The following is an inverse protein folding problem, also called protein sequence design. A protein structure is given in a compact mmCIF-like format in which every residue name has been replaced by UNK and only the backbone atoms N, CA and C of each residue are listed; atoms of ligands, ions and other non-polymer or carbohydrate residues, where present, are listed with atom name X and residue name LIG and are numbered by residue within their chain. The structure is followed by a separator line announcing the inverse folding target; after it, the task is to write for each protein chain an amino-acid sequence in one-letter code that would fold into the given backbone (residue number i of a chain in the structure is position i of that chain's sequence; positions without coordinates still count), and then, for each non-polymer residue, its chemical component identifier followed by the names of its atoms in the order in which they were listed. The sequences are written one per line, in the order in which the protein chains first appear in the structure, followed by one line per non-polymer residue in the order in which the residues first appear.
data_IF_239839256868
#
_entry.id   IF_239839256868
#
_cell.length_a   1.000
_cell.length_b   1.000
_cell.length_c   1.000
_cell.angle_alpha   90.00
_cell.angle_beta   90.00
_cell.angle_gamma   90.00
#
_symmetry.space_group_name_H-M   'P 1'
#
loop_
_entity.id
_entity.type
_entity.pdbx_description
1 polymer ?
#
# COMPACT_ATOMS: atom_id res chain seq x y z
N UNK A 1 20.62 76.95 -0.02
CA UNK A 1 21.90 76.59 0.64
C UNK A 1 21.39 75.39 1.47
N UNK A 2 19.94 75.00 1.85
CA UNK A 2 19.61 73.96 2.91
C UNK A 2 20.39 72.80 2.45
N UNK A 3 20.06 72.46 0.63
CA UNK A 3 20.41 71.14 0.00
C UNK A 3 21.32 70.39 -0.34
N UNK A 4 22.62 71.02 -0.54
CA UNK A 4 23.98 70.79 -0.52
C UNK A 4 24.43 70.28 0.70
N UNK A 5 24.17 70.63 1.66
CA UNK A 5 25.14 70.11 3.08
C UNK A 5 24.06 68.37 3.40
N UNK A 6 22.88 68.63 3.10
CA UNK A 6 22.02 67.11 3.28
C UNK A 6 22.99 66.19 2.24
N UNK A 7 23.06 66.32 1.03
CA UNK A 7 23.63 65.94 0.06
C UNK A 7 25.28 64.96 0.36
N UNK A 8 25.76 66.13 0.80
CA UNK A 8 27.73 66.09 1.02
C UNK A 8 27.25 64.88 2.51
N UNK A 9 26.32 65.12 3.49
CA UNK A 9 26.33 64.33 4.57
C UNK A 9 25.55 63.07 4.01
N UNK A 10 25.08 62.57 3.30
CA UNK A 10 24.56 61.31 2.71
C UNK A 10 25.36 60.53 1.62
N UNK A 11 26.33 61.67 1.22
CA UNK A 11 27.37 61.24 0.18
C UNK A 11 28.30 60.70 1.04
N UNK A 12 29.13 60.74 1.72
CA UNK A 12 29.69 60.26 3.14
C UNK A 12 29.55 59.23 4.03
N UNK A 13 27.92 59.62 4.04
CA UNK A 13 27.79 58.24 5.48
C UNK A 13 27.19 57.06 4.89
N UNK A 14 26.45 57.24 3.31
CA UNK A 14 25.66 55.92 2.51
C UNK A 14 26.68 55.33 2.67
N UNK A 15 26.44 53.64 2.77
CA UNK A 15 26.91 52.53 2.60
C UNK A 15 26.63 51.56 0.89
N UNK A 16 26.07 52.58 0.25
CA UNK A 16 25.32 51.92 -0.77
C UNK A 16 26.97 52.32 -1.96
N UNK A 17 28.15 51.02 -2.32
CA UNK A 17 28.89 51.24 -2.84
C UNK A 17 28.69 51.87 -4.61
N UNK A 18 29.81 52.22 -4.91
CA UNK A 18 29.56 53.39 -6.42
C UNK A 18 28.61 54.54 -6.19
N UNK A 19 27.80 55.15 -5.37
CA UNK A 19 26.85 56.03 -5.13
C UNK A 19 28.07 57.15 -4.91
N UNK A 20 29.15 56.76 -4.02
CA UNK A 20 29.90 58.14 -3.49
C UNK A 20 30.79 58.31 -4.55
N UNK A 21 31.20 57.77 -5.59
CA UNK A 21 32.31 58.11 -6.70
C UNK A 21 31.26 58.33 -7.97
N UNK A 22 30.36 58.07 -8.29
CA UNK A 22 29.37 58.51 -8.91
C UNK A 22 28.93 60.41 -8.25
N UNK A 23 29.19 60.70 -7.02
CA UNK A 23 28.57 61.49 -6.57
C UNK A 23 29.95 62.79 -6.83
N UNK A 24 31.08 62.40 -6.74
CA UNK A 24 32.39 62.62 -6.73
C UNK A 24 33.36 62.91 -8.20
N UNK A 25 32.80 62.12 -9.42
CA UNK A 25 32.94 62.12 -10.13
C UNK A 25 32.77 63.78 -10.98
N UNK A 26 34.29 64.13 -11.03
CA UNK A 26 34.30 65.53 -12.14
C UNK A 26 34.08 65.80 -13.00
N UNK A 27 33.75 64.38 -14.10
CA UNK A 27 33.67 64.71 -15.43
C UNK A 27 32.06 64.13 -15.93
N UNK A 28 31.85 64.65 -17.24
CA UNK A 28 29.99 64.05 -17.09
C UNK A 28 30.34 62.86 -18.11
N UNK A 29 31.31 62.78 -18.56
CA UNK A 29 31.89 61.37 -19.01
C UNK A 29 31.99 59.51 -17.75
N UNK A 30 32.58 60.25 -16.98
CA UNK A 30 32.71 59.43 -16.01
C UNK A 30 31.05 59.14 -14.65
N UNK A 31 30.71 59.94 -14.54
CA UNK A 31 29.49 60.23 -14.19
C UNK A 31 28.81 58.96 -15.50
N UNK A 32 28.68 59.27 -16.43
CA UNK A 32 27.39 58.53 -17.27
C UNK A 32 27.92 56.75 -16.83
N UNK A 33 29.13 56.46 -16.96
CA UNK A 33 30.00 55.13 -16.54
C UNK A 33 29.62 54.78 -15.21
N UNK A 34 29.47 55.64 -13.89
CA UNK A 34 29.07 55.24 -13.04
C UNK A 34 27.42 55.00 -13.20
N UNK A 35 26.71 55.87 -13.79
CA UNK A 35 25.37 55.39 -13.46
C UNK A 35 24.94 54.22 -14.19
N UNK A 36 25.99 53.81 -15.24
CA UNK A 36 25.68 52.58 -16.00
C UNK A 36 25.73 51.65 -15.21
N UNK A 37 26.99 51.05 -14.53
CA UNK A 37 27.42 50.29 -13.60
C UNK A 37 26.72 50.09 -12.48
N UNK A 38 25.87 51.41 -12.30
CA UNK A 38 25.07 51.05 -10.74
C UNK A 38 23.64 50.77 -11.38
N UNK A 39 23.04 51.23 -12.41
CA UNK A 39 21.88 50.22 -13.19
C UNK A 39 21.82 49.03 -13.54
N UNK A 40 23.31 48.43 -13.83
CA UNK A 40 23.84 47.21 -14.19
C UNK A 40 23.88 46.04 -13.25
N UNK A 41 24.08 46.58 -11.69
CA UNK A 41 24.20 46.02 -10.92
C UNK A 41 22.99 45.86 -10.02
N UNK A 42 22.50 46.43 -10.14
CA UNK A 42 20.76 46.81 -9.19
C UNK A 42 20.15 45.70 -10.18
N UNK A 43 20.10 45.73 -11.75
CA UNK A 43 19.63 44.90 -12.59
C UNK A 43 20.04 43.73 -11.94
N UNK A 44 21.01 43.24 -11.99
CA UNK A 44 21.80 41.87 -11.93
C UNK A 44 21.48 41.53 -10.60
N UNK A 45 21.67 42.47 -9.49
CA UNK A 45 21.04 41.85 -7.91
C UNK A 45 19.61 41.68 -7.76
N UNK A 46 18.88 42.52 -8.91
CA UNK A 46 17.44 42.17 -8.61
C UNK A 46 17.01 40.78 -8.98
N UNK A 47 17.45 40.62 -10.58
CA UNK A 47 17.58 39.19 -11.13
C UNK A 47 18.06 38.14 -9.68
N UNK A 48 19.21 38.59 -9.21
CA UNK A 48 19.69 37.40 -8.20
C UNK A 48 18.78 37.24 -7.37
N UNK A 49 18.33 37.98 -6.91
CA UNK A 49 17.27 37.97 -5.53
C UNK A 49 16.13 37.77 -6.43
N UNK A 50 15.53 38.09 -7.41
CA UNK A 50 14.20 37.30 -8.06
C UNK A 50 14.15 35.55 -8.29
N UNK A 51 15.79 34.78 -8.76
CA UNK A 51 15.78 33.80 -8.81
C UNK A 51 16.20 32.95 -7.44
N UNK A 52 16.47 33.30 -6.72
CA UNK A 52 16.79 32.55 -5.13
C UNK A 52 15.31 32.91 -4.65
N UNK A 53 14.27 33.65 -4.45
CA UNK A 53 12.90 33.77 -4.19
C UNK A 53 12.10 32.76 -5.12
N UNK A 54 12.93 32.61 -6.14
CA UNK A 54 11.88 31.51 -6.81
C UNK A 54 11.99 30.19 -6.87
N UNK A 55 12.97 30.10 -6.19
CA UNK A 55 13.65 28.71 -5.84
C UNK A 55 13.15 28.47 -4.55
N UNK A 56 13.25 29.36 -3.57
CA UNK A 56 12.29 29.39 -2.22
C UNK A 56 10.89 28.77 -2.80
N UNK A 57 10.23 29.71 -3.43
CA UNK A 57 8.74 29.37 -3.38
C UNK A 57 8.67 28.14 -3.94
N UNK A 58 9.16 27.83 -5.18
CA UNK A 58 9.12 26.33 -6.04
C UNK A 58 8.87 25.01 -5.00
N UNK A 59 9.82 25.63 -3.24
CA UNK A 59 10.07 24.20 -2.51
C UNK A 59 10.94 22.98 -2.97
N UNK A 60 11.95 23.04 -3.46
CA UNK A 60 12.63 22.05 -3.97
C UNK A 60 12.85 21.42 -2.62
N UNK A 61 11.97 19.80 -2.45
CA UNK A 61 12.65 19.25 -1.33
C UNK A 61 14.08 18.69 -1.59
N UNK A 62 15.04 18.67 -0.49
CA UNK A 62 16.21 17.61 -0.82
C UNK A 62 16.10 16.59 0.40
N UNK A 63 16.18 15.12 -0.58
CA UNK A 63 16.17 14.33 0.22
C UNK A 63 17.06 13.61 0.66
N UNK A 64 17.57 13.33 1.91
CA UNK A 64 18.98 12.98 2.49
C UNK A 64 18.79 11.42 3.07
N UNK A 65 19.58 10.85 2.87
CA UNK A 65 19.50 9.04 2.92
C UNK A 65 20.97 8.69 4.17
N UNK A 66 20.12 8.48 5.25
CA UNK A 66 20.91 8.03 5.85
C UNK A 66 21.29 6.39 6.60
N UNK A 67 22.37 5.68 6.68
CA UNK A 67 22.05 4.18 7.14
C UNK A 67 22.57 4.55 8.63
N UNK A 68 21.62 4.29 9.35
CA UNK A 68 21.71 3.89 10.70
C UNK A 68 21.87 2.38 11.17
N UNK A 69 23.10 2.15 12.18
CA UNK A 69 22.93 1.17 12.83
C UNK A 69 22.18 0.98 13.84
N UNK A 70 21.24 0.30 14.34
CA UNK A 70 20.27 0.03 15.37
C UNK A 70 19.90 -1.61 16.06
N UNK A 71 20.52 -1.29 17.15
CA UNK A 71 20.64 -2.65 18.20
C UNK A 71 19.76 -3.27 17.65
N UNK A 72 18.76 -2.89 17.68
CA UNK A 72 17.79 -3.97 17.40
C UNK A 72 16.86 -3.42 17.02
N UNK A 73 15.95 -4.29 15.52
CA UNK A 73 14.91 -4.11 14.84
C UNK A 73 13.64 -4.66 14.90
N UNK A 74 12.78 -4.04 14.97
CA UNK A 74 11.50 -4.98 14.89
C UNK A 74 11.15 -5.68 13.68
N UNK A 75 10.60 -6.93 13.72
CA UNK A 75 10.28 -7.57 12.50
C UNK A 75 9.45 -7.07 12.17
N UNK A 76 8.98 -6.69 10.44
CA UNK A 76 7.65 -6.56 9.80
C UNK A 76 6.57 -6.71 9.83
N UNK A 77 5.17 -6.47 9.59
CA UNK A 77 3.93 -7.39 9.52
C UNK A 77 4.36 -8.41 8.27
N UNK A 78 4.18 -9.09 8.86
CA UNK A 78 3.86 -10.81 7.36
C UNK A 78 2.47 -10.76 7.93
N UNK A 79 2.07 -10.91 6.38
CA UNK A 79 0.82 -11.55 6.05
C UNK A 79 1.09 -12.67 5.09
N UNK A 80 0.44 -13.47 5.48
CA UNK A 80 0.52 -14.72 4.70
C UNK A 80 -1.05 -14.55 4.21
N UNK A 81 -1.17 -15.17 2.57
CA UNK A 81 -2.54 -15.52 2.28
C UNK A 81 -1.94 -17.12 1.43
N UNK A 82 -2.95 -18.22 2.41
CA UNK A 82 -3.19 -19.24 1.28
C UNK A 82 -3.96 -18.99 -0.15
N UNK A 83 -3.45 -19.41 -0.92
CA UNK A 83 -3.71 -18.81 -2.39
C UNK A 83 -5.48 -19.84 -2.84
N UNK A 84 -5.74 -20.84 -1.67
CA UNK A 84 -6.88 -21.72 -1.70
C UNK A 84 -7.55 -20.95 -0.96
N UNK A 85 -8.93 -20.24 -1.17
CA UNK A 85 -9.78 -19.07 -0.87
C UNK A 85 -10.38 -19.60 -0.04
N UNK A 86 -10.83 -21.25 -0.57
CA UNK A 86 -11.99 -22.16 0.42
C UNK A 86 -11.81 -23.45 0.37
N UNK A 87 -12.45 -24.26 1.56
CA UNK A 87 -11.68 -25.53 1.99
C UNK A 87 -12.79 -26.08 0.92
N UNK A 88 -12.30 -27.05 0.24
CA UNK A 88 -12.85 -27.93 -0.96
C UNK A 88 -14.07 -28.77 -0.17
N UNK A 89 -13.14 -29.53 0.80
CA UNK A 89 -14.21 -30.50 1.92
C UNK A 89 -15.57 -29.89 1.58
N UNK A 90 -15.48 -29.07 2.50
CA UNK A 90 -16.42 -27.88 3.26
C UNK A 90 -17.80 -27.66 2.07
N UNK A 91 -17.28 -27.21 0.89
CA UNK A 91 -18.13 -27.26 -0.60
C UNK A 91 -18.45 -28.09 -0.57
N UNK A 92 -17.96 -29.45 -1.01
CA UNK A 92 -18.20 -30.74 -1.32
C UNK A 92 -19.19 -31.00 -0.20
N UNK A 93 -19.18 -31.42 1.15
CA UNK A 93 -20.51 -31.49 2.02
C UNK A 93 -21.39 -30.57 1.71
N UNK A 94 -21.54 -29.41 1.26
CA UNK A 94 -22.89 -28.54 0.85
C UNK A 94 -23.20 -28.89 -0.19
N UNK A 95 -22.85 -29.69 -0.86
CA UNK A 95 -23.21 -29.79 -2.52
C UNK A 95 -22.87 -28.90 -3.29
N UNK A 96 -21.86 -27.71 -2.97
CA UNK A 96 -21.75 -26.15 -3.78
C UNK A 96 -21.64 -26.86 -5.01
N UNK A 97 -21.83 -26.12 -6.30
CA UNK A 97 -21.31 -26.37 -7.73
C UNK A 97 -20.68 -25.95 -8.05
N UNK A 98 -19.68 -26.09 -8.95
CA UNK A 98 -18.53 -25.91 -9.26
C UNK A 98 -18.86 -23.95 -9.93
N UNK A 99 -20.37 -23.90 -10.53
CA UNK A 99 -20.26 -22.70 -10.61
C UNK A 99 -20.38 -21.21 -9.58
N UNK A 100 -21.32 -21.63 -8.57
CA UNK A 100 -21.67 -21.36 -7.09
C UNK A 100 -20.23 -21.11 -6.56
N UNK A 101 -19.43 -22.00 -6.91
CA UNK A 101 -17.63 -21.43 -6.44
C UNK A 101 -16.96 -20.56 -6.79
N UNK A 102 -17.02 -20.83 -8.30
CA UNK A 102 -16.85 -19.58 -8.88
C UNK A 102 -16.97 -18.13 -8.40
N UNK A 103 -18.43 -17.81 -8.48
CA UNK A 103 -19.04 -16.97 -7.95
C UNK A 103 -18.58 -16.34 -7.05
N UNK A 104 -18.16 -17.51 -5.68
CA UNK A 104 -18.05 -17.13 -4.48
C UNK A 104 -16.69 -16.47 -4.30
N UNK A 105 -15.99 -17.27 -5.21
CA UNK A 105 -13.99 -16.56 -5.75
C UNK A 105 -14.12 -15.05 -5.74
N UNK A 106 -15.00 -14.55 -7.04
CA UNK A 106 -15.10 -13.32 -7.00
C UNK A 106 -15.44 -12.61 -6.02
N UNK A 107 -15.72 -12.81 -4.89
CA UNK A 107 -16.21 -12.11 -3.78
C UNK A 107 -15.00 -11.91 -2.69
N UNK A 108 -13.40 -12.51 -3.56
CA UNK A 108 -12.55 -12.15 -3.07
C UNK A 108 -11.64 -11.30 -4.45
N UNK A 109 -11.78 -9.87 -5.01
CA UNK A 109 -11.24 -9.15 -6.01
C UNK A 109 -9.79 -9.24 -6.12
N UNK A 110 -9.20 -9.60 -6.70
CA UNK A 110 -7.72 -9.66 -6.81
C UNK A 110 -7.44 -8.70 -8.28
N UNK A 111 -7.01 -7.57 -8.16
CA UNK A 111 -6.15 -6.98 -9.33
C UNK A 111 -5.62 -7.95 -10.36
N UNK A 112 -4.89 -8.98 -10.35
CA UNK A 112 -4.55 -9.84 -11.36
C UNK A 112 -5.63 -10.84 -11.10
N UNK A 113 -6.25 -11.18 -11.78
CA UNK A 113 -7.57 -12.49 -12.18
C UNK A 113 -6.61 -13.17 -12.95
N UNK A 114 -6.50 -14.68 -12.37
CA UNK A 114 -5.69 -15.85 -12.81
C UNK A 114 -6.29 -16.51 -13.94
N UNK A 115 -5.58 -16.84 -14.64
CA UNK A 115 -5.72 -17.34 -15.69
C UNK A 115 -6.87 -18.07 -15.60
N UNK A 116 -6.87 -19.03 -14.60
CA UNK A 116 -7.92 -20.45 -14.84
C UNK A 116 -9.24 -19.78 -14.53
N UNK A 117 -9.42 -18.29 -13.28
CA UNK A 117 -10.62 -17.64 -13.30
C UNK A 117 -11.17 -16.73 -14.68
N UNK A 118 -10.09 -16.49 -15.51
CA UNK A 118 -10.50 -15.75 -16.56
C UNK A 118 -11.63 -16.42 -17.67
N UNK A 119 -11.02 -18.05 -17.75
CA UNK A 119 -12.19 -18.91 -18.12
C UNK A 119 -13.77 -18.93 -18.06
N UNK A 120 -13.95 -18.79 -16.91
CA UNK A 120 -15.57 -18.40 -16.42
C UNK A 120 -15.69 -17.42 -16.19
N UNK A 121 -14.85 -16.53 -15.84
CA UNK A 121 -15.37 -14.89 -15.31
C UNK A 121 -16.76 -14.47 -16.01
N UNK A 122 -16.18 -14.76 -17.76
CA UNK A 122 -18.08 -14.15 -18.88
C UNK A 122 -18.88 -14.84 -17.77
N UNK A 123 -19.21 -16.08 -17.95
CA UNK A 123 -20.24 -17.16 -17.86
C UNK A 123 -20.76 -16.64 -16.69
N UNK A 124 -19.51 -16.82 -15.30
CA UNK A 124 -20.21 -16.18 -13.85
C UNK A 124 -20.84 -14.88 -14.16
N UNK A 125 -20.24 -13.91 -14.16
CA UNK A 125 -20.57 -12.54 -14.41
C UNK A 125 -22.01 -12.44 -15.42
N UNK A 126 -22.11 -13.17 -16.36
CA UNK A 126 -23.82 -13.05 -16.64
C UNK A 126 -24.67 -13.85 -16.29
N UNK A 127 -24.32 -14.44 -15.48
CA UNK A 127 -25.41 -15.20 -14.71
C UNK A 127 -25.58 -15.14 -13.26
N UNK A 128 -24.78 -13.81 -12.42
CA UNK A 128 -24.54 -13.16 -11.18
C UNK A 128 -26.11 -13.38 -10.25
N UNK A 129 -27.76 -13.37 -11.14
CA UNK A 129 -28.71 -13.72 -10.45
C UNK A 129 -29.09 -15.07 -10.20
N UNK A 130 -28.61 -15.65 -10.71
CA UNK A 130 -28.67 -17.03 -10.63
C UNK A 130 -27.65 -17.93 -9.39
N UNK A 131 -27.11 -17.63 -9.64
CA UNK A 131 -25.75 -17.96 -8.07
C UNK A 131 -26.22 -17.34 -7.21
N UNK A 132 -26.64 -15.87 -7.23
CA UNK A 132 -27.19 -15.38 -6.09
C UNK A 132 -28.11 -16.05 -5.13
N UNK A 133 -29.46 -16.54 -5.90
CA UNK A 133 -30.36 -17.16 -5.40
C UNK A 133 -29.86 -18.70 -5.27
N UNK A 134 -29.20 -19.23 -6.32
CA UNK A 134 -28.26 -20.67 -5.15
C UNK A 134 -27.45 -20.59 -3.77
N UNK A 135 -27.15 -19.49 -4.28
CA UNK A 135 -26.54 -18.90 -2.64
C UNK A 135 -27.58 -18.38 -1.61
N UNK A 136 -28.42 -18.08 -2.21
CA UNK A 136 -29.70 -17.75 -0.94
C UNK A 136 -30.64 -19.34 -0.43
N UNK A 137 -30.23 -20.28 -1.37
CA UNK A 137 -31.23 -20.80 -0.95
C UNK A 137 -30.27 -21.82 -0.14
N UNK A 138 -28.95 -21.80 -0.23
CA UNK A 138 -27.67 -22.49 0.53
C UNK A 138 -27.44 -22.10 1.73
N UNK A 139 -27.39 -20.56 1.69
CA UNK A 139 -27.66 -20.21 3.44
C UNK A 139 -28.92 -20.69 4.34
N UNK A 140 -30.28 -20.35 3.01
CA UNK A 140 -30.84 -21.00 4.21
C UNK A 140 -30.80 -22.33 4.53
N UNK A 141 -30.40 -23.69 3.79
CA UNK A 141 -30.26 -24.98 4.11
C UNK A 141 -29.15 -24.92 5.44
N UNK A 142 -28.11 -24.44 5.46
CA UNK A 142 -26.97 -23.99 6.28
C UNK A 142 -27.93 -24.06 7.58
N UNK A 143 -28.86 -23.11 7.94
CA UNK A 143 -29.54 -22.63 8.82
C UNK A 143 -29.67 -21.20 9.14
N UNK A 144 -29.96 -20.99 8.13
CA UNK A 144 -30.14 -19.63 8.25
C UNK A 144 -28.62 -18.51 8.03
N UNK A 145 -27.98 -19.04 7.43
CA UNK A 145 -26.38 -18.38 8.31
C UNK A 145 -26.39 -16.89 7.17
N UNK A 146 -25.53 -16.50 7.99
CA UNK A 146 -25.41 -14.87 7.51
C UNK A 146 -24.01 -15.19 6.38
N UNK A 147 -24.47 -14.17 5.05
CA UNK A 147 -23.09 -14.82 4.03
C UNK A 147 -21.39 -14.29 4.30
N UNK A 148 -21.71 -13.58 5.28
CA UNK A 148 -20.22 -13.45 6.23
C UNK A 148 -19.76 -14.46 7.11
N UNK A 149 -20.76 -15.10 7.57
CA UNK A 149 -20.35 -16.33 8.59
C UNK A 149 -20.16 -17.38 7.60
N UNK A 150 -20.61 -17.68 6.59
CA UNK A 150 -20.57 -18.24 5.64
C UNK A 150 -19.20 -18.50 5.14
N UNK A 151 -18.65 -17.43 4.90
CA UNK A 151 -17.66 -17.06 4.07
C UNK A 151 -16.36 -17.48 5.06
N UNK A 152 -16.19 -17.23 6.27
CA UNK A 152 -15.64 -17.94 7.43
C UNK A 152 -15.65 -19.23 8.13
N UNK A 153 -16.62 -19.56 7.76
CA UNK A 153 -16.84 -21.16 7.96
C UNK A 153 -15.96 -22.10 6.78
N UNK A 154 -16.25 -21.59 5.26
CA UNK A 154 -15.75 -22.29 4.39
C UNK A 154 -14.49 -21.44 3.79
N UNK A 155 -13.56 -20.44 4.83
CA UNK A 155 -12.46 -20.34 4.54
C UNK A 155 -11.26 -21.24 5.26
N UNK A 156 -10.07 -21.43 4.60
CA UNK A 156 -9.19 -22.23 5.64
C UNK A 156 -9.29 -21.89 7.31
N UNK A 157 -9.09 -22.94 7.93
CA UNK A 157 -8.39 -22.10 8.99
C UNK A 157 -6.92 -21.97 9.41
N UNK A 158 -6.58 -21.54 10.28
CA UNK A 158 -5.09 -21.43 10.40
C UNK A 158 -3.98 -23.00 11.14
N UNK A 159 -4.85 -23.58 11.30
CA UNK A 159 -4.58 -25.27 11.49
C UNK A 159 -4.44 -26.15 10.13
N UNK A 160 -4.98 -25.58 8.94
CA UNK A 160 -5.22 -25.99 7.93
C UNK A 160 -3.45 -25.42 7.32
N UNK A 161 -2.81 -24.32 7.58
CA UNK A 161 -1.63 -23.31 7.56
C UNK A 161 -0.72 -24.02 8.25
N UNK A 162 -0.42 -23.76 9.11
CA UNK A 162 0.37 -23.78 10.33
C UNK A 162 0.34 -25.71 10.66
N UNK A 163 1.99 -25.97 10.20
CA UNK A 163 2.23 -27.66 11.16
C UNK A 163 2.21 -27.38 12.71
N UNK A 164 2.48 -26.18 13.51
CA UNK A 164 2.39 -26.21 14.84
C UNK A 164 1.41 -24.83 15.10
N UNK A 165 0.60 -25.92 15.73
CA UNK A 165 -1.25 -25.19 16.44
C UNK A 165 -0.85 -23.70 17.47
N UNK A 166 0.38 -23.83 18.05
CA UNK A 166 0.89 -22.86 18.96
C UNK A 166 0.56 -21.88 18.58
N UNK A 167 1.50 -21.27 17.14
CA UNK A 167 1.00 -20.45 16.41
C UNK A 167 -0.22 -19.45 16.17
N UNK A 168 -1.23 -20.74 15.75
CA UNK A 168 -3.01 -20.46 15.44
C UNK A 168 -2.93 -19.19 16.82
N UNK A 169 -2.76 -19.18 18.31
CA UNK A 169 -3.16 -18.90 19.12
C UNK A 169 -3.11 -17.23 19.45
N UNK A 170 -1.79 -17.10 18.90
CA UNK A 170 -1.47 -15.11 18.78
C UNK A 170 -1.43 -14.94 17.26
N UNK A 171 -2.27 -15.15 16.39
CA UNK A 171 -2.14 -14.94 15.09
C UNK A 171 -3.50 -13.83 15.06
N UNK A 172 -3.48 -12.65 14.11
CA UNK A 172 -4.93 -11.87 13.83
C UNK A 172 -4.91 -12.49 12.65
N UNK A 173 -6.53 -13.12 12.12
CA UNK A 173 -7.27 -13.13 11.16
C UNK A 173 -7.30 -12.36 10.38
N UNK A 174 -7.34 -11.66 8.80
CA UNK A 174 -7.50 -10.49 8.27
C UNK A 174 -8.41 -11.25 7.17
N UNK A 175 -9.29 -10.73 6.07
CA UNK A 175 -9.68 -10.92 5.25
C UNK A 175 -9.12 -9.81 3.72
N UNK A 176 -8.47 -10.75 3.44
CA UNK A 176 -8.12 -9.79 1.84
C UNK A 176 -8.43 -9.89 0.31
N UNK A 177 -8.02 -9.26 -0.42
CA UNK A 177 -8.10 -10.14 -1.54
C UNK A 177 -7.77 -11.49 -2.18
N UNK A 178 -6.94 -12.23 -1.46
CA UNK A 178 -6.69 -13.27 -1.74
C UNK A 178 -7.33 -14.12 -0.79
N UNK A 179 -8.50 -13.77 -0.42
CA UNK A 179 -9.33 -14.74 1.00
C UNK A 179 -8.47 -14.69 2.10
N UNK A 180 -8.68 -15.27 3.42
CA UNK A 180 -8.84 -15.59 4.75
C UNK A 180 -7.29 -15.62 4.63
N UNK A 181 -6.27 -14.75 5.29
CA UNK A 181 -4.73 -14.68 5.82
C UNK A 181 -4.75 -14.26 7.34
N UNK A 182 -3.75 -14.61 7.48
CA UNK A 182 -3.13 -14.83 8.65
C UNK A 182 -2.25 -13.46 8.79
N UNK A 183 -2.21 -12.90 10.18
CA UNK A 183 -1.04 -11.99 10.15
C UNK A 183 -0.60 -11.60 11.27
N UNK A 184 0.96 -11.97 10.98
CA UNK A 184 1.58 -11.12 12.19
C UNK A 184 2.35 -9.79 12.64
N UNK A 185 1.97 -9.29 13.89
CA UNK A 185 1.54 -7.59 14.07
C UNK A 185 2.23 -6.98 13.25
N UNK A 186 1.59 -5.50 12.73
CA UNK A 186 2.00 -3.86 12.89
C UNK A 186 0.79 -3.57 12.40
N UNK A 187 1.25 -2.14 11.76
CA UNK A 187 0.19 -1.04 11.38
C UNK A 187 -0.48 -1.30 10.09
N UNK A 188 -1.52 -0.65 9.97
CA UNK A 188 -2.80 -0.09 9.23
C UNK A 188 -2.87 0.91 8.37
N UNK A 189 -3.32 0.80 7.55
CA UNK A 189 -3.80 1.65 6.44
C UNK A 189 -4.97 1.77 5.77
N UNK A 190 -5.79 3.21 5.55
CA UNK A 190 -7.43 3.04 6.18
C UNK A 190 -8.18 3.99 4.76
N UNK A 191 -7.44 4.62 3.68
CA UNK A 191 -8.13 5.66 3.02
C UNK A 191 -9.34 5.33 1.86
N UNK A 192 -8.86 4.13 1.38
CA UNK A 192 -9.18 3.73 -0.46
C UNK A 192 -10.78 3.15 -0.11
N UNK A 193 -10.92 2.72 1.01
CA UNK A 193 -12.59 1.93 0.75
C UNK A 193 -13.63 2.67 1.52
N UNK A 194 -13.44 3.35 2.06
CA UNK A 194 -14.81 4.07 3.20
C UNK A 194 -15.80 4.66 2.34
N UNK A 195 -15.30 5.49 1.36
CA UNK A 195 -16.36 5.83 0.37
C UNK A 195 -17.52 5.27 -0.16
N UNK A 196 -16.85 3.79 -0.92
CA UNK A 196 -17.31 2.78 -1.42
C UNK A 196 -18.40 1.83 -0.35
N UNK A 197 -17.88 1.98 0.85
CA UNK A 197 -18.14 1.06 2.10
C UNK A 197 -19.57 2.05 2.50
N UNK A 198 -19.55 3.32 2.73
CA UNK A 198 -20.40 4.19 3.06
C UNK A 198 -21.91 4.01 2.45
N UNK A 199 -21.60 4.16 0.81
CA UNK A 199 -22.65 4.29 -0.55
C UNK A 199 -23.28 2.61 -0.22
N UNK A 200 -22.52 1.65 0.10
CA UNK A 200 -22.90 0.28 -0.39
C UNK A 200 -23.54 -0.64 0.77
N UNK A 201 -23.22 -0.08 1.87
CA UNK A 201 -23.35 -0.21 3.30
C UNK A 201 -23.12 -1.70 3.53
N UNK A 202 -21.43 -1.75 3.06
CA UNK A 202 -21.38 -3.26 3.62
C UNK A 202 -19.42 -2.58 3.59
N UNK A 203 -19.17 -4.08 3.68
CA UNK A 203 -17.41 -4.01 3.75
C UNK A 203 -16.88 -5.15 2.67
N UNK A 204 -15.95 -4.30 2.22
CA UNK A 204 -14.72 -5.33 1.34
C UNK A 204 -14.66 -6.66 2.05
N UNK A 205 -14.87 -7.63 1.38
CA UNK A 205 -13.99 -8.92 1.88
C UNK A 205 -12.58 -8.96 2.36
N UNK A 206 -11.83 -7.90 1.41
CA UNK A 206 -10.72 -7.43 1.75
C UNK A 206 -9.94 -6.54 2.88
N UNK A 207 -11.41 -5.64 3.13
CA UNK A 207 -10.63 -4.71 4.14
C UNK A 207 -9.92 -5.33 5.31
N UNK A 208 -8.84 -4.37 5.33
CA UNK A 208 -8.01 -4.77 7.08
C UNK A 208 -9.08 -4.73 8.42
N UNK A 209 -10.03 -3.56 7.72
CA UNK A 209 -10.40 -3.29 8.95
C UNK A 209 -12.13 -2.65 8.83
N UNK A 210 -12.71 -3.82 8.75
CA UNK A 210 -14.49 -3.85 7.87
C UNK A 210 -14.77 -2.49 8.73
N UNK A 211 -15.67 -1.30 8.17
CA UNK A 211 -16.39 -0.30 8.84
C UNK A 211 -17.74 -0.81 8.73
N UNK A 212 -18.17 -1.55 8.41
CA UNK A 212 -19.42 -2.30 8.17
C UNK A 212 -20.06 -3.33 8.69
N UNK A 213 -20.94 -3.35 9.20
CA UNK A 213 -21.06 -5.00 9.88
C UNK A 213 -21.13 -5.87 9.08
N UNK A 214 -21.52 -5.74 7.76
CA UNK A 214 -21.57 -7.26 6.83
C UNK A 214 -20.76 -7.06 5.88
N UNK A 215 -20.30 -8.10 4.79
CA UNK A 215 -19.52 -8.29 3.89
C UNK A 215 -19.79 -7.38 2.99
N UNK A 216 -19.76 -7.42 1.51
CA UNK A 216 -20.56 -6.94 0.54
C UNK A 216 -20.52 -8.62 0.18
N UNK A 217 -21.90 -8.76 -0.96
CA UNK A 217 -22.04 -10.12 -1.51
C UNK A 217 -21.32 -10.06 -2.93
N UNK A 218 -20.48 -10.29 -3.82
CA UNK A 218 -20.28 -10.52 -5.14
C UNK A 218 -21.22 -9.57 -5.89
N UNK A 219 -22.46 -9.65 -5.80
CA UNK A 219 -23.54 -8.59 -6.58
C UNK A 219 -23.60 -7.56 -5.61
N UNK A 220 -23.87 -7.20 -4.67
CA UNK A 220 -23.21 -5.62 -4.35
C UNK A 220 -21.65 -5.35 -4.76
N UNK A 221 -20.51 -6.06 -4.53
CA UNK A 221 -19.14 -5.84 -5.44
C UNK A 221 -19.60 -5.14 -6.78
N UNK A 222 -19.74 -5.72 -7.07
CA UNK A 222 -19.60 -5.45 -8.70
C UNK A 222 -20.55 -4.72 -9.05
N UNK A 223 -22.07 -4.29 -8.83
CA UNK A 223 -23.01 -3.53 -9.19
C UNK A 223 -23.30 -2.61 -8.27
N UNK A 224 -22.61 -2.23 -7.36
CA UNK A 224 -22.15 -0.83 -5.86
C UNK A 224 -20.95 -0.47 -5.69
N UNK A 225 -20.21 -1.35 -5.15
CA UNK A 225 -19.10 -1.37 -4.90
C UNK A 225 -18.05 -0.83 -6.11
N UNK A 226 -17.35 -1.32 -6.17
CA UNK A 226 -16.71 -1.19 -7.71
C UNK A 226 -17.36 0.02 -8.57
N UNK A 227 -18.40 0.34 -9.07
CA UNK A 227 -18.77 1.32 -9.27
C UNK A 227 -18.46 2.76 -8.57
N UNK A 228 -18.49 2.66 -7.20
CA UNK A 228 -18.12 3.76 -6.43
C UNK A 228 -16.27 3.99 -6.28
N UNK A 229 -15.74 2.54 -6.32
CA UNK A 229 -14.63 2.35 -6.18
C UNK A 229 -13.47 3.49 -7.50
N UNK A 230 -14.45 2.30 -8.56
CA UNK A 230 -13.53 2.87 -9.83
C UNK A 230 -14.61 3.63 -10.75
N UNK A 231 -14.79 4.59 -10.57
CA UNK A 231 -15.73 5.47 -11.38
C UNK A 231 -14.87 5.63 -12.74
N UNK A 232 -15.40 6.31 -13.88
CA UNK A 232 -14.97 6.38 -15.05
C UNK A 232 -14.40 7.64 -15.16
N UNK A 233 -14.50 8.34 -14.45
CA UNK A 233 -13.33 9.43 -13.46
C UNK A 233 -12.66 9.24 -12.13
N UNK A 234 -12.23 8.34 -12.46
CA UNK A 234 -10.96 7.40 -11.10
C UNK A 234 -10.06 8.72 -10.99
N UNK A 235 -9.64 9.17 -11.54
CA UNK A 235 -8.25 10.17 -11.36
C UNK A 235 -8.73 11.30 -10.47
N UNK A 236 -10.15 11.83 -10.58
CA UNK A 236 -10.41 13.31 -9.86
C UNK A 236 -10.64 12.51 -8.15
N UNK A 237 -11.40 11.22 -8.14
CA UNK A 237 -11.33 10.60 -6.72
C UNK A 237 -10.13 10.32 -6.06
N UNK A 238 -9.13 9.83 -6.85
CA UNK A 238 -7.50 9.41 -6.33
C UNK A 238 -7.09 10.92 -5.90
N UNK A 239 -6.73 11.88 -6.95
CA UNK A 239 -6.88 13.09 -6.54
C UNK A 239 -7.48 14.01 -5.38
N UNK A 240 -8.44 13.68 -5.19
CA UNK A 240 -8.80 14.57 -4.25
C UNK A 240 -9.11 13.44 -2.85
N UNK A 241 -8.54 12.36 -2.73
CA UNK A 241 -8.30 11.21 -1.84
C UNK A 241 -6.89 11.63 -1.55
N UNK A 242 -5.63 11.99 -3.03
CA UNK A 242 -4.40 12.32 -2.55
C UNK A 242 -4.48 13.64 -1.43
N UNK A 243 -5.81 14.28 -1.78
CA UNK A 243 -5.30 15.85 -1.36
C UNK A 243 -5.66 16.26 0.10
N UNK A 244 -7.07 14.63 0.58
CA UNK A 244 -7.33 14.70 1.91
C UNK A 244 -6.39 14.03 2.58
N UNK A 245 -6.14 12.90 1.97
CA UNK A 245 -5.24 11.64 3.06
C UNK A 245 -4.00 11.79 2.52
N UNK A 246 -2.93 12.91 3.30
CA UNK A 246 -1.85 13.32 2.90
C UNK A 246 -1.33 11.44 3.40
N UNK A 247 0.11 11.52 2.64
CA UNK A 247 0.96 10.46 3.67
C UNK A 247 1.35 10.79 4.66
N UNK A 248 1.42 9.84 5.54
CA UNK A 248 2.72 10.39 6.77
C UNK A 248 3.59 10.30 6.64
N UNK A 249 4.03 11.44 7.58
CA UNK A 249 5.61 12.01 7.40
C UNK A 249 6.60 11.10 7.56
N UNK A 250 6.15 9.88 8.51
CA UNK A 250 7.11 8.79 9.05
C UNK A 250 6.20 7.60 8.08
N UNK A 251 6.91 6.98 7.63
CA UNK A 251 6.79 5.34 7.24
C UNK A 251 8.01 4.79 6.94
N UNK A 252 7.72 3.13 7.31
CA UNK A 252 8.69 2.43 7.04
C UNK A 252 8.81 1.46 5.79
N UNK A 253 9.40 1.28 4.91
CA UNK A 253 9.30 0.20 3.62
C UNK A 253 10.88 -0.77 3.63
N UNK A 254 10.09 -1.78 3.67
CA UNK A 254 11.29 -2.94 3.79
C UNK A 254 11.42 -3.53 2.10
N UNK A 255 12.61 -3.48 1.80
CA UNK A 255 13.27 -3.69 0.64
C UNK A 255 13.28 -4.98 1.05
N UNK A 256 13.01 -6.55 0.16
CA UNK A 256 13.31 -7.41 0.44
C UNK A 256 13.75 -7.80 -1.12
N UNK A 257 14.92 -9.42 -0.80
CA UNK A 257 15.88 -9.99 -2.01
C UNK A 257 15.37 -11.36 -1.41
N UNK A 258 14.74 -12.30 -2.41
CA UNK A 258 14.12 -13.30 -2.56
C UNK A 258 14.97 -14.23 -2.73
N UNK A 259 15.22 -15.14 -2.30
CA UNK A 259 16.09 -16.47 -2.29
C UNK A 259 15.47 -17.72 -2.42
N UNK A 260 15.52 -18.75 -3.07
CA UNK A 260 14.49 -20.60 -3.22
C UNK A 260 15.92 -21.22 -3.18
N UNK A 261 15.46 -22.36 -2.27
CA UNK A 261 16.15 -23.64 -2.19
C UNK A 261 14.97 -24.95 -2.43
N UNK A 262 15.80 -26.11 -2.73
CA UNK A 262 14.64 -27.02 -2.81
C UNK A 262 14.54 -27.28 -1.36
N UNK A 263 13.51 -28.42 -1.11
CA UNK A 263 12.91 -28.57 0.23
C UNK A 263 11.79 -29.51 -0.60
N UNK A 264 11.39 -30.84 0.43
CA UNK A 264 12.58 -31.80 0.87
C UNK A 264 13.49 -32.25 -0.50
N UNK A 265 15.00 -32.18 0.20
CA UNK A 265 15.89 -32.72 -0.85
C UNK A 265 15.58 -34.50 -1.07
N UNK A 266 16.35 -35.43 -2.24
CA UNK A 266 15.47 -36.33 -2.22
C UNK A 266 15.93 -37.15 -1.50
N UNK A 267 17.72 -37.22 0.01
CA UNK A 267 17.91 -37.88 0.67
C UNK A 267 17.17 -37.68 2.03
N UNK A 268 16.26 -36.53 1.66
CA UNK A 268 15.01 -36.88 3.24
C UNK A 268 13.73 -37.78 3.22
N UNK A 269 14.29 -38.43 1.65
CA UNK A 269 13.27 -39.66 1.97
C UNK A 269 13.81 -40.64 2.33
N UNK A 270 15.35 -40.97 3.19
CA UNK A 270 15.97 -41.83 3.89
C UNK A 270 15.32 -41.72 5.83
N UNK A 271 14.73 -40.53 5.38
CA UNK A 271 14.89 -40.28 6.90
C UNK A 271 13.04 -40.40 7.79
N UNK A 272 12.25 -40.56 6.48
CA UNK A 272 11.01 -40.10 7.02
C UNK A 272 10.48 -42.08 7.06
N UNK A 273 9.64 -41.54 8.18
CA UNK A 273 9.23 -43.19 8.12
C UNK A 273 8.27 -44.32 7.86
N UNK A 274 7.53 -43.40 6.39
CA UNK A 274 6.70 -43.95 5.63
C UNK A 274 5.96 -42.77 4.46
N UNK A 275 5.35 -43.14 3.32
CA UNK A 275 5.25 -42.95 2.07
C UNK A 275 4.48 -41.43 2.60
N UNK A 276 3.86 -41.54 4.00
CA UNK A 276 2.64 -40.41 3.98
C UNK A 276 3.71 -39.14 4.47
N UNK A 277 4.41 -39.59 5.08
CA UNK A 277 5.36 -38.45 5.97
C UNK A 277 6.18 -37.82 4.69
N UNK A 278 6.14 -39.24 3.28
CA UNK A 278 7.25 -38.25 2.45
C UNK A 278 6.54 -37.08 1.54
N UNK A 279 4.99 -37.30 1.38
CA UNK A 279 4.44 -36.93 0.72
C UNK A 279 3.65 -35.61 1.63
N UNK A 280 3.56 -35.48 2.74
CA UNK A 280 3.32 -34.17 3.98
C UNK A 280 4.77 -33.38 3.96
N UNK A 281 6.05 -34.31 3.72
CA UNK A 281 7.29 -33.13 3.46
C UNK A 281 6.97 -32.66 2.14
N UNK A 282 7.00 -33.46 1.37
CA UNK A 282 7.01 -33.06 -0.15
C UNK A 282 5.65 -31.10 -0.40
N UNK A 283 5.10 -31.40 0.48
CA UNK A 283 4.07 -30.61 0.79
C UNK A 283 4.01 -29.29 1.36
N UNK A 284 5.24 -29.45 2.32
CA UNK A 284 5.78 -28.49 3.13
C UNK A 284 6.64 -27.33 2.24
N UNK A 285 5.94 -26.16 3.04
CA UNK A 285 6.61 -24.86 2.31
C UNK A 285 7.83 -24.48 3.60
N UNK A 286 8.83 -24.10 3.56
CA UNK A 286 9.37 -23.48 4.85
C UNK A 286 9.61 -21.49 3.58
N UNK A 287 9.14 -21.13 4.63
CA UNK A 287 9.63 -19.88 4.68
C UNK A 287 10.43 -18.79 5.33
N UNK A 288 11.57 -18.09 5.38
CA UNK A 288 12.33 -17.39 6.28
C UNK A 288 12.39 -16.23 6.07
N UNK A 289 12.83 -15.44 6.86
CA UNK A 289 12.34 -14.34 6.64
C UNK A 289 13.45 -13.71 7.84
N UNK A 290 14.44 -12.75 7.58
CA UNK A 290 15.48 -12.35 8.04
C UNK A 290 16.02 -11.31 7.51
N UNK A 291 16.68 -10.25 8.56
CA UNK A 291 17.92 -9.27 8.10
C UNK A 291 19.15 -9.51 7.61
N UNK A 292 19.51 -8.69 6.72
CA UNK A 292 20.91 -9.07 5.99
C UNK A 292 21.95 -8.84 6.61
N UNK A 293 21.78 -8.05 7.91
CA UNK A 293 23.20 -7.16 8.29
C UNK A 293 23.09 -7.55 10.17
N UNK A 294 23.90 -7.95 10.25
CA UNK A 294 24.21 -8.12 11.96
C UNK A 294 23.30 -8.24 12.77
N UNK A 295 22.18 -8.79 12.33
CA UNK A 295 21.06 -9.03 14.28
C UNK A 295 20.25 -10.50 13.84
N UNK A 296 20.31 -11.11 14.90
CA UNK A 296 19.87 -12.28 14.98
C UNK A 296 18.35 -12.46 14.89
N UNK A 297 17.46 -11.98 14.28
CA UNK A 297 16.32 -12.14 14.63
C UNK A 297 15.99 -12.93 13.47
N UNK A 298 15.68 -14.11 13.61
CA UNK A 298 14.96 -15.25 12.46
C UNK A 298 13.72 -15.46 12.70
N UNK A 299 12.84 -15.38 11.99
CA UNK A 299 11.62 -15.64 11.51
C UNK A 299 11.74 -16.85 10.58
N UNK A 300 11.47 -18.23 11.35
CA UNK A 300 11.16 -19.59 10.45
C UNK A 300 10.02 -20.01 10.88
N UNK A 301 9.27 -19.74 9.28
CA UNK A 301 7.51 -20.38 9.36
C UNK A 301 7.68 -21.63 8.40
N UNK A 302 7.31 -22.81 8.94
CA UNK A 302 6.93 -23.91 8.30
C UNK A 302 5.25 -23.61 7.95
N UNK A 303 4.79 -23.86 6.71
CA UNK A 303 3.98 -23.82 6.08
C UNK A 303 3.35 -25.64 5.53
N UNK A 304 1.95 -25.85 5.70
CA UNK A 304 1.73 -27.01 5.17
C UNK A 304 0.75 -26.63 3.83
N UNK A 305 1.48 -27.25 2.61
CA UNK A 305 0.42 -27.13 1.47
C UNK A 305 -0.90 -27.91 1.60
N UNK A 306 -1.84 -27.36 1.82
CA UNK A 306 -3.18 -28.56 1.68
C UNK A 306 -4.24 -28.52 0.38
#
# INVERSE_FOLDING_TARGET
MHNTQYYNYFQENSTLHGLRDLLLSTTCKLRFIWVVILVLAVLLTSHGVWQIMLEFKLRRVVVSYFIQEANTLALPDIVICPFNRFNRSFLEQWNVSAGLAQYLELSYPSPVIHSFQTRMYEETVNNLDAHEYELELLLERIGNMSYTSFLKAASLGCEAFFKDDSRCKNLTEIMTSAGKCFRLMGFDQFCLTKKAEDMCNCSLAAATKPRKPDICTTKQFFHCFIAHLFPENSSSIVENCKSKCKPPCSYWQYQKQVSYATFPGQVAKYFVANQSEWEELKSTIVLEVNFLIKYWQRASIILAEN
#
